data_IF_207227551421
#
_entry.id   IF_207227551421
#
_cell.length_a   1.000
_cell.length_b   1.000
_cell.length_c   1.000
_cell.angle_alpha   90.00
_cell.angle_beta   90.00
_cell.angle_gamma   90.00
#
_symmetry.space_group_name_H-M   'P 1'
#
loop_
_entity.id
_entity.type
_entity.pdbx_description
1 polymer ?
#
# COMPACT_ATOMS: atom_id res chain seq x y z
N UNK A 1 49.87 -3.81 36.71
CA UNK A 1 48.60 -3.44 35.39
C UNK A 1 47.64 -2.72 36.21
N UNK A 2 47.71 -1.65 35.35
CA UNK A 2 46.96 -0.48 35.02
C UNK A 2 45.84 -0.61 35.19
N UNK A 3 45.00 -0.83 35.86
CA UNK A 3 43.06 -1.29 36.14
C UNK A 3 42.43 0.32 35.51
N UNK A 4 42.36 0.61 33.61
CA UNK A 4 41.24 1.30 33.53
C UNK A 4 40.06 2.08 34.46
N UNK A 5 39.80 2.30 34.90
CA UNK A 5 38.88 2.92 35.58
C UNK A 5 36.94 2.95 34.07
N UNK A 6 36.51 2.03 34.58
CA UNK A 6 35.21 2.05 33.50
C UNK A 6 34.49 3.12 34.42
N UNK A 7 34.07 3.83 33.31
CA UNK A 7 33.36 5.33 33.39
C UNK A 7 31.63 4.49 33.52
N UNK A 8 31.29 4.28 34.29
CA UNK A 8 29.47 3.97 34.02
C UNK A 8 28.69 5.13 34.09
N UNK A 9 27.58 5.09 32.88
CA UNK A 9 26.53 5.92 32.60
C UNK A 9 25.44 6.32 34.03
N UNK A 10 25.36 7.22 33.82
CA UNK A 10 24.74 8.52 35.27
C UNK A 10 23.43 8.05 34.48
N UNK A 11 22.51 7.72 35.95
CA UNK A 11 21.00 7.41 35.75
C UNK A 11 20.53 9.16 35.28
N UNK A 12 21.06 9.76 35.13
CA UNK A 12 20.92 11.62 35.05
C UNK A 12 21.22 11.87 33.57
N UNK A 13 21.70 10.81 33.28
CA UNK A 13 22.27 11.18 31.40
C UNK A 13 21.14 9.85 30.53
N UNK A 14 20.82 8.39 31.48
CA UNK A 14 19.95 8.21 30.72
C UNK A 14 18.14 8.49 31.14
N UNK A 15 17.78 9.47 31.69
CA UNK A 15 16.98 10.24 32.09
C UNK A 15 16.85 10.90 30.80
N UNK A 16 17.68 11.69 30.65
CA UNK A 16 17.38 12.85 29.39
C UNK A 16 17.46 12.25 28.37
N UNK A 17 17.95 11.40 27.96
CA UNK A 17 17.83 10.93 26.70
C UNK A 17 16.68 10.03 26.27
N UNK A 18 15.84 9.61 27.38
CA UNK A 18 14.63 8.63 27.46
C UNK A 18 13.54 9.54 27.36
N UNK A 19 13.66 10.87 27.73
CA UNK A 19 12.87 11.83 27.60
C UNK A 19 13.16 12.86 26.14
N UNK A 20 13.63 12.80 25.80
CA UNK A 20 14.05 13.23 24.20
C UNK A 20 13.84 12.36 22.81
N UNK A 21 14.22 11.44 23.24
CA UNK A 21 13.40 9.58 22.54
C UNK A 21 11.73 9.31 22.27
N UNK A 22 11.33 9.84 23.70
CA UNK A 22 10.04 9.75 24.13
C UNK A 22 9.47 11.14 22.99
N UNK A 23 9.88 12.56 23.23
CA UNK A 23 9.68 13.33 22.44
C UNK A 23 9.20 13.39 21.01
N UNK A 24 10.58 12.78 20.75
CA UNK A 24 10.62 12.43 19.09
C UNK A 24 9.76 11.87 18.93
N UNK A 25 9.56 10.39 19.34
CA UNK A 25 8.41 9.23 18.89
C UNK A 25 7.02 9.32 18.86
N UNK A 26 6.75 10.50 19.85
CA UNK A 26 5.28 11.28 19.91
C UNK A 26 4.95 11.74 18.35
N UNK A 27 5.97 12.87 18.02
CA UNK A 27 5.91 13.17 16.62
C UNK A 27 5.80 12.37 15.05
N UNK A 28 6.68 11.25 15.73
CA UNK A 28 6.98 10.41 14.25
C UNK A 28 6.24 9.57 13.97
N UNK A 29 5.42 8.92 15.07
CA UNK A 29 4.61 8.00 15.10
C UNK A 29 3.47 8.16 14.22
N UNK A 30 2.53 9.28 14.22
CA UNK A 30 1.69 9.79 13.43
C UNK A 30 2.30 10.14 12.04
N UNK A 31 3.15 10.61 11.83
CA UNK A 31 3.41 11.11 10.93
C UNK A 31 3.48 9.54 9.63
N UNK A 32 4.35 8.82 10.11
CA UNK A 32 4.55 7.38 9.91
C UNK A 32 3.32 7.00 9.07
N UNK A 33 2.25 7.13 10.33
CA UNK A 33 1.24 6.44 10.00
C UNK A 33 0.16 6.71 8.81
N UNK A 34 0.76 8.04 8.85
CA UNK A 34 0.16 8.97 7.81
C UNK A 34 0.78 8.91 5.72
N UNK A 35 2.03 8.65 6.46
CA UNK A 35 2.78 8.64 5.03
C UNK A 35 2.41 7.23 4.45
N UNK A 36 3.10 6.02 5.43
CA UNK A 36 2.36 4.48 5.21
C UNK A 36 1.04 4.04 4.56
N UNK A 37 -0.24 5.06 5.28
CA UNK A 37 -1.55 4.65 4.81
C UNK A 37 -1.56 5.69 3.37
N UNK A 38 -0.53 6.84 2.62
CA UNK A 38 -1.00 7.63 1.45
C UNK A 38 -0.22 6.82 0.55
N UNK A 39 0.77 5.65 0.85
CA UNK A 39 1.66 4.78 0.09
C UNK A 39 1.01 3.44 -0.82
N UNK A 40 0.20 3.04 0.60
CA UNK A 40 -0.64 1.64 0.30
C UNK A 40 -2.06 2.03 -0.82
N UNK A 41 -2.48 3.54 -0.24
CA UNK A 41 -3.31 4.35 -1.54
C UNK A 41 -2.74 4.31 -2.91
N UNK A 42 -1.46 4.85 -3.00
CA UNK A 42 -1.19 5.28 -4.25
C UNK A 42 -0.78 3.85 -4.87
N UNK A 43 -0.13 2.65 -3.76
CA UNK A 43 -0.15 1.43 -4.48
C UNK A 43 -1.01 0.52 -4.78
N UNK A 44 -2.05 1.15 -4.43
CA UNK A 44 -3.19 0.25 -4.90
C UNK A 44 -4.03 0.74 -5.79
N UNK A 45 -4.24 1.99 -6.07
CA UNK A 45 -4.23 2.89 -7.07
C UNK A 45 -3.69 2.80 -8.39
N UNK A 46 -2.48 2.48 -8.37
CA UNK A 46 -1.79 1.71 -9.52
C UNK A 46 -1.71 0.82 -10.08
N UNK A 47 -2.39 -0.31 -8.87
CA UNK A 47 -3.12 -2.07 -9.33
C UNK A 47 -3.90 -1.47 -10.15
N UNK A 48 -4.96 -0.99 -9.53
CA UNK A 48 -6.32 -0.17 -10.18
C UNK A 48 -6.48 0.43 -12.00
N UNK A 49 -5.02 0.70 -12.13
CA UNK A 49 -4.96 1.44 -13.14
C UNK A 49 -4.20 0.14 -14.33
N UNK A 50 -3.48 -0.23 -13.79
CA UNK A 50 -2.60 -1.55 -14.03
C UNK A 50 -3.96 -2.64 -14.99
N UNK A 51 -4.85 -2.69 -14.04
CA UNK A 51 -6.13 -3.66 -14.25
C UNK A 51 -6.85 -2.89 -15.40
N UNK A 52 -6.71 -1.82 -15.22
CA UNK A 52 -8.11 -1.05 -16.16
C UNK A 52 -7.45 -1.16 -17.90
N UNK A 53 -5.77 -0.58 -17.74
CA UNK A 53 -5.40 -0.93 -18.94
C UNK A 53 -5.49 -1.83 -19.78
N UNK A 54 -5.21 -3.22 -18.92
CA UNK A 54 -5.46 -4.48 -19.36
C UNK A 54 -7.21 -4.88 -19.61
N UNK A 55 -7.89 -4.34 -18.60
CA UNK A 55 -9.44 -4.14 -19.33
C UNK A 55 -9.63 -3.49 -20.83
N UNK A 56 -9.32 -2.62 -20.68
CA UNK A 56 -9.49 -1.74 -22.18
C UNK A 56 -8.63 -1.98 -23.55
N UNK A 57 -7.46 -3.01 -23.39
CA UNK A 57 -7.01 -3.49 -24.13
C UNK A 57 -8.28 -4.66 -24.61
N UNK A 58 -8.14 -5.65 -23.71
CA UNK A 58 -9.00 -6.62 -24.24
C UNK A 58 -10.19 -6.39 -24.62
N UNK A 59 -11.76 -5.10 -23.82
CA UNK A 59 -12.69 -5.10 -25.01
C UNK A 59 -12.20 -4.77 -25.89
N UNK A 60 -10.60 -3.54 -26.91
CA UNK A 60 -10.25 -3.49 -27.97
C UNK A 60 -10.58 -4.35 -28.61
N UNK A 61 -9.60 -5.58 -28.33
CA UNK A 61 -9.74 -7.02 -28.97
C UNK A 61 -11.00 -7.62 -29.05
N UNK A 62 -11.92 -7.69 -28.01
CA UNK A 62 -12.99 -8.66 -28.42
C UNK A 62 -13.88 -7.97 -28.25
N UNK A 63 -14.29 -6.39 -28.78
CA UNK A 63 -15.67 -6.12 -28.56
C UNK A 63 -16.73 -6.33 -27.53
N UNK A 64 -15.87 -6.18 -26.40
CA UNK A 64 -17.09 -6.51 -25.14
C UNK A 64 -16.79 -5.79 -24.07
N UNK A 65 -17.22 -5.22 -23.45
CA UNK A 65 -17.57 -4.07 -21.94
C UNK A 65 -17.26 -5.06 -21.38
N UNK A 66 -17.36 -6.19 -20.51
CA UNK A 66 -17.26 -6.59 -19.46
C UNK A 66 -15.97 -7.87 -19.65
N UNK A 67 -15.21 -7.94 -18.50
CA UNK A 67 -14.24 -8.47 -18.49
C UNK A 67 -14.04 -9.52 -17.02
N UNK A 68 -13.64 -11.02 -17.05
CA UNK A 68 -13.74 -11.35 -15.50
C UNK A 68 -12.13 -10.90 -15.28
N UNK A 69 -11.64 -10.93 -14.23
CA UNK A 69 -10.19 -10.73 -13.76
C UNK A 69 -9.40 -11.97 -13.86
N UNK A 70 -9.67 -12.82 -14.15
CA UNK A 70 -9.09 -14.37 -14.95
C UNK A 70 -8.47 -14.11 -15.93
N UNK A 71 -9.25 -13.21 -16.80
CA UNK A 71 -9.18 -13.29 -18.17
C UNK A 71 -8.15 -12.24 -18.41
N UNK A 72 -7.63 -11.33 -17.37
CA UNK A 72 -6.74 -10.55 -18.17
C UNK A 72 -5.35 -10.38 -16.53
N UNK A 73 -5.23 -11.30 -16.13
CA UNK A 73 -4.52 -11.56 -15.06
C UNK A 73 -3.93 -13.12 -14.97
N UNK A 74 -2.29 -12.74 -15.36
CA UNK A 74 -2.10 -14.38 -15.33
C UNK A 74 -0.96 -14.39 -15.92
N UNK A 75 -0.01 -15.34 -16.27
CA UNK A 75 1.53 -15.90 -16.57
C UNK A 75 0.99 -15.58 -18.61
N UNK A 76 1.41 -14.65 -19.18
CA UNK A 76 1.26 -14.26 -20.04
C UNK A 76 -0.64 -13.44 -20.87
N UNK A 77 -0.93 -12.89 -19.56
CA UNK A 77 -2.03 -12.39 -19.87
C UNK A 77 -1.65 -10.41 -19.91
N UNK A 78 -2.74 -9.74 -20.21
CA UNK A 78 -2.31 -7.96 -19.87
C UNK A 78 -1.74 -7.55 -18.62
N UNK A 79 -1.73 -8.44 -17.91
CA UNK A 79 -0.98 -8.12 -16.27
C UNK A 79 -0.65 -9.47 -15.95
N UNK A 80 0.72 -9.60 -15.64
CA UNK A 80 1.55 -10.59 -15.47
C UNK A 80 1.07 -11.28 -14.02
N UNK A 81 0.70 -10.14 -12.75
CA UNK A 81 0.56 -10.39 -11.74
C UNK A 81 0.10 -9.08 -10.92
N UNK A 82 -0.70 -9.79 -10.08
CA UNK A 82 -1.33 -8.55 -9.47
C UNK A 82 -1.81 -9.33 -7.81
N UNK A 83 -0.78 -8.58 -7.33
CA UNK A 83 -0.26 -8.97 -5.51
C UNK A 83 -1.31 -8.23 -4.94
N UNK A 84 -1.72 -8.69 -4.01
CA UNK A 84 -2.30 -7.65 -2.81
C UNK A 84 -1.56 -6.83 -1.82
N UNK A 85 -1.55 -5.48 -1.68
CA UNK A 85 -0.51 -4.46 -0.57
C UNK A 85 -0.88 -4.74 0.80
N UNK A 86 -1.85 -4.33 0.70
CA UNK A 86 -2.84 -4.01 2.05
C UNK A 86 -4.01 -4.81 2.24
N UNK A 87 -4.22 -6.19 2.16
CA UNK A 87 -4.96 -7.31 2.28
C UNK A 87 -6.35 -7.56 1.50
N UNK A 88 -6.58 -6.54 0.57
CA UNK A 88 -7.78 -5.83 -0.29
C UNK A 88 -7.48 -6.68 -1.60
N UNK A 89 -9.51 -6.55 -1.50
CA UNK A 89 -9.57 -7.57 -3.25
C UNK A 89 -10.28 -7.19 -3.71
N UNK A 90 -9.78 -7.37 -5.25
CA UNK A 90 -10.10 -6.79 -6.21
C UNK A 90 -11.01 -7.25 -7.28
N UNK A 91 -11.85 -6.45 -7.65
CA UNK A 91 -13.15 -6.60 -8.14
C UNK A 91 -12.98 -8.22 -9.42
N UNK A 92 -14.04 -8.89 -9.06
CA UNK A 92 -13.78 -10.19 -10.07
C UNK A 92 -14.20 -9.73 -11.47
N UNK A 93 -14.80 -9.20 -11.98
CA UNK A 93 -15.18 -8.37 -13.05
C UNK A 93 -14.89 -6.85 -13.40
N UNK A 94 -14.62 -6.38 -14.21
CA UNK A 94 -14.08 -4.70 -14.94
C UNK A 94 -15.19 -4.74 -15.99
N UNK A 95 -15.95 -3.43 -15.59
CA UNK A 95 -16.70 -3.13 -16.66
C UNK A 95 -16.41 -1.75 -17.05
N UNK A 96 -16.55 -1.13 -18.50
CA UNK A 96 -16.37 0.09 -19.19
C UNK A 96 -17.22 0.68 -18.03
N UNK A 97 -17.18 2.33 -17.80
CA UNK A 97 -18.08 3.04 -17.91
C UNK A 97 -18.18 2.86 -15.98
N UNK A 98 -17.76 1.82 -15.11
CA UNK A 98 -17.99 2.07 -13.91
C UNK A 98 -16.63 1.88 -13.09
N UNK A 99 -17.02 2.63 -11.90
CA UNK A 99 -15.55 2.53 -11.10
C UNK A 99 -15.11 0.92 -10.76
N UNK A 100 -13.91 1.08 -10.48
CA UNK A 100 -13.43 -0.16 -10.04
C UNK A 100 -12.84 0.18 -8.96
N UNK A 101 -13.86 -0.68 -7.77
CA UNK A 101 -13.24 -0.38 -6.39
C UNK A 101 -12.78 -1.49 -5.64
N UNK A 102 -11.72 -1.03 -5.02
CA UNK A 102 -11.47 -2.56 -4.16
C UNK A 102 -11.88 -2.70 -2.88
N UNK A 103 -11.93 -3.49 -2.52
CA UNK A 103 -13.13 -4.10 -0.85
C UNK A 103 -11.74 -5.09 0.19
N UNK A 104 -12.38 -5.00 1.32
CA UNK A 104 -11.34 -5.43 2.68
C UNK A 104 -10.32 -5.01 2.88
N UNK A 105 -9.54 -3.53 2.03
CA UNK A 105 -8.21 -2.76 2.54
C UNK A 105 -8.67 -2.38 3.81
N UNK A 106 -7.73 -1.57 4.68
CA UNK A 106 -7.58 -1.25 5.39
C UNK A 106 -8.27 0.43 5.61
N UNK A 107 -8.03 1.13 4.40
CA UNK A 107 -8.20 2.34 4.55
C UNK A 107 -9.41 2.86 3.93
N UNK A 108 -9.59 4.04 4.69
CA UNK A 108 -11.09 4.46 4.99
C UNK A 108 -11.07 6.16 4.07
N UNK A 109 -11.38 6.37 2.95
CA UNK A 109 -12.70 4.86 1.70
C UNK A 109 -11.62 4.20 1.27
N UNK A 110 -12.27 3.41 0.72
CA UNK A 110 -11.54 2.19 0.12
C UNK A 110 -11.20 2.80 -1.36
N UNK A 111 -10.25 2.74 -1.67
CA UNK A 111 -9.67 3.26 -3.09
C UNK A 111 -10.59 2.59 -4.43
N UNK A 112 -10.89 3.64 -4.98
CA UNK A 112 -11.27 3.43 -6.20
C UNK A 112 -10.54 4.07 -7.84
N UNK A 113 -10.78 3.75 -8.63
CA UNK A 113 -11.00 4.75 -10.23
C UNK A 113 -12.11 4.71 -10.85
N UNK A 114 -12.10 6.03 -11.31
CA UNK A 114 -12.93 5.95 -12.29
C UNK A 114 -12.60 5.44 -13.71
N UNK A 115 -13.70 4.33 -14.44
CA UNK A 115 -13.83 3.43 -15.67
C UNK A 115 -14.01 3.34 -16.27
#
# INVERSE_FOLDING_TARGET
MNAKSKKGFTLVEIMIVVVIIGLLATMAIPAFQKVRETSLEKAIRSNLRQLASGADQYFIENGVTTVLLSDIVGEDAYVDSLDAVAGETYPATITQGTDIAVTGSPLTPQPSIDF
#
